data_IF_028253435778
#
_entry.id   IF_028253435778
#
_cell.length_a   1.000
_cell.length_b   1.000
_cell.length_c   1.000
_cell.angle_alpha   90.00
_cell.angle_beta   90.00
_cell.angle_gamma   90.00
#
_symmetry.space_group_name_H-M   'P 1'
#
loop_
_entity.id
_entity.type
_entity.pdbx_description
1 polymer ?
#
# COMPACT_ATOMS: atom_id res chain seq x y z
N UNK A 1 -28.79 3.50 -3.31
CA UNK A 1 -28.90 4.02 -2.42
C UNK A 1 -29.34 3.46 -0.94
N UNK A 2 -28.18 3.20 0.09
CA UNK A 2 -27.81 2.25 1.41
C UNK A 2 -28.20 3.21 2.43
N UNK A 3 -29.37 3.52 2.89
CA UNK A 3 -29.60 4.08 4.05
C UNK A 3 -29.33 3.27 4.95
N UNK A 4 -28.16 3.04 6.38
CA UNK A 4 -28.25 2.69 7.43
C UNK A 4 -27.91 3.62 8.48
N UNK A 5 -29.06 3.37 9.35
CA UNK A 5 -29.51 4.23 10.86
C UNK A 5 -28.25 4.34 11.77
N UNK A 6 -28.08 5.39 12.53
CA UNK A 6 -27.39 5.77 13.79
C UNK A 6 -28.70 6.02 14.93
N UNK A 7 -28.45 5.89 16.00
CA UNK A 7 -29.34 6.41 16.65
C UNK A 7 -28.97 7.66 17.22
N UNK A 8 -28.25 8.10 16.55
CA UNK A 8 -27.79 10.02 17.15
C UNK A 8 -27.69 10.85 15.78
N UNK A 9 -29.11 11.43 15.29
CA UNK A 9 -28.97 11.95 14.06
C UNK A 9 -28.04 13.00 13.76
N UNK A 10 -26.66 12.97 13.22
CA UNK A 10 -25.95 13.55 12.48
C UNK A 10 -25.49 13.18 11.81
N UNK A 11 -26.54 12.96 9.91
CA UNK A 11 -25.66 12.42 8.85
C UNK A 11 -24.63 13.48 8.20
N UNK A 12 -23.51 13.10 8.80
CA UNK A 12 -22.06 13.18 7.41
C UNK A 12 -22.09 12.49 6.45
N UNK A 13 -23.30 12.97 5.46
CA UNK A 13 -22.75 12.58 3.89
C UNK A 13 -21.68 13.05 3.72
N UNK A 14 -20.66 11.68 3.92
CA UNK A 14 -19.47 11.77 3.64
C UNK A 14 -18.95 12.26 1.88
N UNK A 15 -18.03 13.21 1.52
CA UNK A 15 -18.34 13.79 0.01
C UNK A 15 -17.30 12.50 -0.33
N UNK A 16 -17.90 12.04 -1.38
CA UNK A 16 -17.29 11.02 -2.39
C UNK A 16 -15.88 11.35 -2.66
N UNK A 17 -14.94 10.56 -2.30
CA UNK A 17 -13.60 11.00 -2.94
C UNK A 17 -12.96 10.06 -3.84
N UNK A 18 -11.72 10.54 -4.69
CA UNK A 18 -11.43 9.70 -5.75
C UNK A 18 -9.94 9.56 -4.84
N UNK A 19 -9.99 7.87 -4.73
CA UNK A 19 -8.35 8.00 -3.88
C UNK A 19 -7.96 6.88 -4.87
N UNK A 20 -6.37 7.16 -4.51
CA UNK A 20 -5.50 6.09 -5.31
C UNK A 20 -5.00 5.52 -4.53
N UNK A 21 -5.09 4.04 -4.26
CA UNK A 21 -4.29 3.28 -3.49
C UNK A 21 -3.12 2.66 -4.31
N UNK A 22 -2.18 3.08 -3.94
CA UNK A 22 -0.75 2.27 -4.60
C UNK A 22 0.29 1.24 -3.62
N UNK A 23 0.67 0.35 -4.24
CA UNK A 23 0.59 -0.96 -3.67
C UNK A 23 1.15 -2.10 -4.66
N UNK A 24 2.01 -3.12 -4.23
CA UNK A 24 2.90 -3.49 -5.00
C UNK A 24 2.14 -5.52 -4.44
N UNK A 25 0.87 -5.72 -4.94
CA UNK A 25 0.44 -7.19 -4.88
C UNK A 25 0.85 -7.71 -5.88
N UNK A 26 0.74 -7.11 -7.43
CA UNK A 26 1.22 -7.79 -8.54
C UNK A 26 2.73 -7.74 -8.83
N UNK A 27 3.60 -7.11 -8.15
CA UNK A 27 5.10 -6.93 -8.00
C UNK A 27 5.53 -8.15 -7.11
N UNK A 28 4.72 -8.52 -6.28
CA UNK A 28 5.31 -9.35 -4.95
C UNK A 28 3.69 -10.13 -4.40
N UNK A 29 3.44 -11.39 -5.40
CA UNK A 29 2.28 -12.12 -5.33
C UNK A 29 2.18 -12.52 -3.54
N UNK A 30 2.69 -12.36 -2.55
CA UNK A 30 2.53 -13.17 -1.47
C UNK A 30 1.35 -12.28 -0.90
N UNK A 31 0.65 -13.54 -0.34
CA UNK A 31 -0.77 -12.84 0.22
C UNK A 31 -0.43 -12.02 1.72
N UNK A 32 0.34 -12.00 2.38
CA UNK A 32 -0.04 -10.83 3.25
C UNK A 32 0.59 -9.59 2.39
N UNK A 33 1.25 -9.36 1.73
CA UNK A 33 1.06 -8.13 0.32
C UNK A 33 -0.67 -8.08 0.33
N UNK A 34 -1.60 -9.21 -0.48
CA UNK A 34 -2.06 -8.83 -1.13
C UNK A 34 -3.32 -8.41 -0.03
N UNK A 35 -3.83 -9.20 0.85
CA UNK A 35 -4.72 -8.50 2.26
C UNK A 35 -4.09 -7.00 2.76
N UNK A 36 -2.44 -6.77 2.75
CA UNK A 36 -2.69 -5.71 3.52
C UNK A 36 -3.29 -4.94 2.20
N UNK A 37 -3.39 -4.68 0.65
CA UNK A 37 -3.58 -3.59 0.40
C UNK A 37 -5.19 -4.06 0.07
N UNK A 38 -5.45 -4.68 0.19
CA UNK A 38 -6.98 -5.45 -0.20
C UNK A 38 -8.49 -4.72 0.76
N UNK A 39 -7.26 -4.47 2.10
CA UNK A 39 -8.02 -4.09 3.16
C UNK A 39 -8.61 -2.84 2.98
N UNK A 40 -7.70 -1.97 2.25
CA UNK A 40 -7.36 -0.37 1.82
C UNK A 40 -8.43 -0.15 0.66
N UNK A 41 -8.16 -0.92 -0.41
CA UNK A 41 -9.33 -0.78 -1.35
C UNK A 41 -11.12 -1.18 -0.97
N UNK A 42 -11.14 -2.29 -0.02
CA UNK A 42 -12.37 -2.91 -0.10
C UNK A 42 -13.29 -1.95 1.42
N UNK A 43 -12.27 -1.83 2.52
CA UNK A 43 -12.62 -0.41 2.98
C UNK A 43 -12.95 0.78 2.69
N UNK A 44 -11.95 1.46 2.08
CA UNK A 44 -12.64 2.73 1.26
C UNK A 44 -13.52 2.74 0.38
N UNK A 45 -13.82 1.60 -0.38
CA UNK A 45 -15.03 1.23 -1.36
C UNK A 45 -16.36 1.27 0.00
N UNK A 46 -16.52 0.24 0.60
CA UNK A 46 -17.57 0.32 1.73
C UNK A 46 -18.35 1.85 2.25
N UNK A 47 -16.61 2.69 2.24
CA UNK A 47 -17.12 4.15 2.99
C UNK A 47 -17.20 4.85 1.81
N UNK A 48 -17.98 4.56 0.88
CA UNK A 48 -18.55 4.79 -0.52
C UNK A 48 -17.27 5.98 -1.12
N UNK A 49 -16.14 5.38 -1.40
CA UNK A 49 -15.59 6.46 -2.14
C UNK A 49 -15.24 5.67 -3.47
N UNK A 50 -14.55 6.44 -4.50
CA UNK A 50 -14.30 6.14 -5.36
C UNK A 50 -12.75 5.85 -5.58
N UNK A 51 -12.19 4.44 -5.50
CA UNK A 51 -11.26 3.94 -5.19
C UNK A 51 -10.77 3.43 -6.56
N UNK A 52 -9.09 3.73 -7.03
CA UNK A 52 -8.26 3.52 -7.55
C UNK A 52 -7.42 2.65 -7.37
N UNK A 53 -6.92 0.67 -7.85
CA UNK A 53 -5.32 0.83 -7.39
C UNK A 53 -4.38 0.93 -8.71
N UNK A 54 -3.33 0.96 -7.86
CA UNK A 54 -2.14 1.54 -9.00
C UNK A 54 -0.71 1.18 -8.49
N UNK A 55 0.10 0.03 -9.48
CA UNK A 55 1.56 -0.23 -9.46
C UNK A 55 1.84 0.53 -9.84
N UNK A 56 2.99 1.37 -9.71
CA UNK A 56 3.85 2.36 -11.26
C UNK A 56 5.67 2.25 -11.04
N UNK A 57 5.59 1.27 -11.31
CA UNK A 57 7.39 1.11 -10.45
C UNK A 57 8.09 0.99 -11.49
N UNK A 58 9.73 1.09 -11.30
CA UNK A 58 10.79 0.93 -12.09
C UNK A 58 11.08 -0.48 -11.39
N UNK A 59 10.99 -1.17 -10.21
CA UNK A 59 11.67 -2.37 -9.61
C UNK A 59 11.30 -3.50 -11.07
N UNK A 60 11.90 -4.41 -10.70
CA UNK A 60 11.46 -5.51 -11.59
C UNK A 60 10.61 -6.64 -10.46
N UNK A 61 9.46 -6.71 -10.81
CA UNK A 61 8.84 -7.84 -9.92
C UNK A 61 9.26 -8.64 -9.63
N UNK A 62 8.80 -9.28 -8.41
CA UNK A 62 8.90 -11.04 -8.18
C UNK A 62 8.01 -12.12 -8.65
N UNK A 63 8.23 -13.32 -8.75
CA UNK A 63 7.24 -14.09 -9.43
C UNK A 63 7.13 -15.41 -7.91
N UNK A 64 6.16 -15.55 -7.46
CA UNK A 64 6.45 -16.46 -6.35
C UNK A 64 6.16 -17.90 -6.56
N UNK A 65 5.52 -17.92 -7.79
CA UNK A 65 5.72 -19.51 -8.13
C UNK A 65 7.38 -19.80 -8.94
N UNK A 66 7.92 -19.00 -9.18
CA UNK A 66 8.98 -19.60 -9.98
C UNK A 66 10.39 -19.63 -8.88
N UNK A 67 9.92 -18.62 -7.61
CA UNK A 67 11.04 -17.94 -6.92
C UNK A 67 12.13 -16.89 -7.55
N UNK A 68 11.57 -15.85 -8.42
CA UNK A 68 12.18 -15.10 -9.26
C UNK A 68 12.31 -13.79 -10.06
N UNK A 69 12.93 -13.28 -9.74
CA UNK A 69 12.77 -11.56 -10.61
C UNK A 69 12.91 -11.56 -12.30
N UNK A 70 12.02 -11.06 -12.99
CA UNK A 70 11.67 -11.14 -14.34
C UNK A 70 11.43 -10.03 -15.40
N UNK A 71 11.73 -9.90 -16.74
CA UNK A 71 10.61 -9.14 -17.09
C UNK A 71 9.22 -9.27 -17.79
N UNK A 72 9.07 -10.54 -17.33
CA UNK A 72 7.57 -10.94 -17.50
C UNK A 72 6.57 -10.38 -16.30
N UNK A 73 5.50 -9.99 -16.71
CA UNK A 73 4.82 -9.31 -15.26
C UNK A 73 3.30 -10.04 -15.59
N UNK A 74 3.32 -11.24 -16.72
CA UNK A 74 2.25 -11.57 -16.92
C UNK A 74 1.36 -12.59 -15.84
N UNK A 75 2.08 -13.19 -15.16
CA UNK A 75 1.67 -13.18 -13.59
C UNK A 75 0.70 -12.44 -12.65
N UNK A 76 1.28 -11.41 -12.67
CA UNK A 76 1.18 -10.17 -11.78
C UNK A 76 0.01 -9.59 -12.64
N UNK A 77 -0.15 -9.30 -14.02
CA UNK A 77 -1.70 -9.53 -14.69
C UNK A 77 -2.90 -10.27 -14.62
N UNK A 78 -2.58 -11.55 -14.33
CA UNK A 78 -3.46 -12.40 -14.72
C UNK A 78 -3.71 -12.38 -12.95
N UNK A 79 -3.20 -11.96 -12.15
CA UNK A 79 -3.69 -11.98 -10.67
C UNK A 79 -4.06 -10.87 -10.18
N UNK A 80 -4.08 -9.32 -10.68
CA UNK A 80 -4.58 -8.14 -10.30
C UNK A 80 -5.69 -8.29 -11.25
N UNK A 81 -6.17 -8.79 -12.38
CA UNK A 81 -7.60 -9.26 -12.78
C UNK A 81 -8.36 -9.93 -12.14
N UNK A 82 -8.30 -11.27 -11.59
CA UNK A 82 -8.63 -12.07 -10.86
C UNK A 82 -9.13 -11.48 -9.21
N UNK A 83 -8.20 -10.70 -9.08
CA UNK A 83 -8.51 -9.76 -7.50
C UNK A 83 -9.47 -8.33 -7.76
N UNK A 84 -9.32 -8.08 -9.10
CA UNK A 84 -10.38 -6.89 -9.45
C UNK A 84 -11.70 -7.40 -9.34
N UNK A 85 -11.25 -8.44 -10.22
CA UNK A 85 -13.06 -9.42 -10.03
C UNK A 85 -13.41 -9.88 -9.05
N UNK A 86 -13.23 -10.07 -8.01
CA UNK A 86 -13.41 -10.64 -6.37
C UNK A 86 -13.96 -9.42 -5.68
N UNK A 87 -12.90 -8.24 -6.03
CA UNK A 87 -12.97 -7.39 -4.80
C UNK A 87 -13.50 -5.70 -5.47
N UNK A 88 -14.11 -5.74 -6.64
CA UNK A 88 -15.20 -4.55 -7.41
C UNK A 88 -14.10 -3.97 -7.68
N UNK A 89 -13.19 -3.73 -8.05
CA UNK A 89 -12.62 -2.85 -8.96
C UNK A 89 -11.47 -3.00 -10.15
N UNK A 90 -12.04 -3.98 -11.14
CA UNK A 90 -11.79 -4.40 -12.48
C UNK A 90 -11.81 -3.33 -13.45
N UNK A 91 -12.54 -2.40 -13.14
CA UNK A 91 -12.03 -0.93 -14.30
C UNK A 91 -11.36 0.25 -13.35
N UNK A 92 -10.80 -0.28 -12.50
CA UNK A 92 -10.17 0.78 -11.68
C UNK A 92 -8.49 0.44 -11.21
N UNK A 93 -7.92 -0.42 -11.78
CA UNK A 93 -6.47 -0.93 -11.60
C UNK A 93 -5.38 -1.06 -12.81
N UNK A 94 -4.20 -0.71 -12.32
CA UNK A 94 -3.05 -0.79 -13.46
C UNK A 94 -2.44 -1.52 -12.80
N UNK A 95 -0.90 -1.72 -13.61
CA UNK A 95 0.47 -2.20 -13.57
C UNK A 95 1.18 -1.77 -15.00
N UNK A 96 2.20 -0.49 -14.14
CA UNK A 96 2.74 0.16 -15.00
C UNK A 96 4.14 -0.58 -15.07
N UNK A 97 4.51 -0.97 -15.75
CA UNK A 97 6.07 -1.76 -16.00
C UNK A 97 7.18 -0.72 -16.57
N UNK A 98 7.72 0.08 -15.41
CA UNK A 98 8.73 1.36 -15.86
C UNK A 98 10.08 0.61 -16.07
N UNK A 99 10.54 -0.44 -15.43
CA UNK A 99 11.46 -1.37 -15.54
C UNK A 99 11.82 -1.77 -17.00
N UNK A 100 10.84 -1.45 -17.97
CA UNK A 100 10.97 -2.33 -18.94
C UNK A 100 11.66 -0.61 -20.16
N UNK A 101 12.16 -1.05 -21.35
CA UNK A 101 12.74 0.16 -22.03
C UNK A 101 11.46 0.59 -22.61
N UNK A 102 10.66 0.09 -22.68
CA UNK A 102 9.33 1.23 -23.32
C UNK A 102 8.35 0.53 -22.33
N UNK A 103 7.57 1.72 -21.68
CA UNK A 103 6.29 1.49 -20.98
C UNK A 103 5.11 1.25 -21.12
N UNK A 104 5.21 0.15 -20.60
CA UNK A 104 3.80 -1.01 -20.88
C UNK A 104 3.04 -0.82 -19.87
N UNK A 105 2.22 -1.02 -20.00
CA UNK A 105 0.52 -0.69 -18.62
C UNK A 105 -0.67 -1.64 -19.54
N UNK A 106 -0.71 -2.21 -18.20
CA UNK A 106 -1.75 -3.23 -18.33
C UNK A 106 -2.98 -2.85 -17.51
N UNK A 107 -4.14 -2.57 -17.86
CA UNK A 107 -5.54 -1.63 -16.84
C UNK A 107 -5.92 -0.64 -17.47
N UNK A 108 -5.94 0.24 -16.53
CA UNK A 108 -6.29 2.11 -17.28
C UNK A 108 -4.86 1.97 -18.18
N UNK A 109 -5.87 2.81 -19.02
CA UNK A 109 -4.45 3.50 -19.97
C UNK A 109 -3.66 4.63 -19.37
N UNK A 110 -2.53 5.01 -19.47
CA UNK A 110 -1.07 5.41 -19.04
C UNK A 110 -1.74 6.85 -19.01
N UNK A 111 -2.23 7.39 -19.92
CA UNK A 111 -3.22 8.70 -19.77
C UNK A 111 -4.03 9.15 -18.57
N UNK A 112 -4.71 7.65 -18.67
CA UNK A 112 -6.07 8.12 -17.81
C UNK A 112 -5.27 7.81 -16.18
N UNK A 113 -4.02 7.29 -15.91
CA UNK A 113 -3.54 7.24 -14.74
C UNK A 113 -2.87 8.63 -14.41
N UNK A 114 -2.09 8.91 -15.45
CA UNK A 114 -1.70 10.44 -15.67
C UNK A 114 -2.73 11.35 -15.29
N UNK A 115 -4.12 11.03 -15.53
CA UNK A 115 -5.23 12.35 -15.11
C UNK A 115 -5.70 11.83 -13.45
N UNK A 116 -5.38 10.77 -13.31
CA UNK A 116 -5.58 10.42 -11.88
C UNK A 116 -4.60 11.14 -10.88
N UNK A 117 -3.27 10.58 -10.93
CA UNK A 117 -2.33 11.63 -10.40
C UNK A 117 -2.99 12.72 -9.90
N UNK A 118 -3.48 13.88 -10.91
CA UNK A 118 -3.29 15.25 -10.84
C UNK A 118 -5.12 15.41 -10.39
N UNK A 119 -6.00 14.57 -9.97
CA UNK A 119 -6.79 14.63 -9.98
C UNK A 119 -7.84 14.07 -8.88
N UNK A 120 -6.95 12.83 -8.40
CA UNK A 120 -7.13 12.52 -6.58
C UNK A 120 -7.10 12.91 -6.24
N UNK A 121 -7.86 13.02 -4.83
CA UNK A 121 -8.37 13.81 -3.38
C UNK A 121 -7.25 13.38 -2.29
N UNK A 122 -6.93 11.97 -2.34
CA UNK A 122 -5.68 11.61 -2.16
C UNK A 122 -4.85 10.29 -2.73
N UNK A 123 -3.72 10.33 -2.73
CA UNK A 123 -2.93 8.96 -3.32
C UNK A 123 -1.99 8.84 -1.80
N UNK A 124 -2.42 6.93 -1.93
CA UNK A 124 -2.27 5.91 -0.78
C UNK A 124 -0.80 5.09 -1.01
N UNK A 125 0.49 5.99 -0.91
CA UNK A 125 1.57 4.99 -1.06
C UNK A 125 1.93 4.10 0.10
N UNK A 126 1.38 2.81 -0.22
CA UNK A 126 1.14 2.02 0.94
C UNK A 126 2.88 1.18 0.80
N UNK A 127 3.15 1.02 2.26
CA UNK A 127 4.42 1.00 2.33
C UNK A 127 5.83 1.06 1.72
N UNK A 128 4.96 2.64 1.25
CA UNK A 128 6.39 3.35 0.25
C UNK A 128 6.61 2.46 -0.90
N UNK A 129 5.49 1.23 -1.29
CA UNK A 129 5.79 0.36 -2.68
C UNK A 129 6.03 1.65 -3.78
N UNK A 130 6.05 2.78 -3.98
CA UNK A 130 6.28 3.31 -5.01
C UNK A 130 7.18 4.18 -5.24
N UNK A 131 8.32 4.38 -5.76
CA UNK A 131 9.32 5.61 -6.34
C UNK A 131 8.58 6.97 -6.97
N UNK A 132 9.14 8.33 -6.53
CA UNK A 132 8.36 9.04 -7.66
C UNK A 132 8.83 9.10 -8.57
N UNK A 133 7.95 9.90 -9.78
CA UNK A 133 8.60 9.87 -11.05
C UNK A 133 7.76 10.90 -11.60
N UNK A 134 7.92 11.75 -12.54
CA UNK A 134 7.38 13.21 -12.80
C UNK A 134 5.65 13.21 -13.23
N UNK A 135 5.52 12.50 -13.38
CA UNK A 135 4.03 12.23 -13.49
C UNK A 135 3.19 12.15 -12.06
N UNK A 136 3.84 11.10 -11.36
CA UNK A 136 3.21 11.11 -9.72
C UNK A 136 3.83 12.34 -9.06
N UNK A 137 4.45 13.43 -9.04
CA UNK A 137 5.12 14.53 -8.42
C UNK A 137 4.08 15.46 -9.12
N UNK A 138 3.36 15.80 -10.08
CA UNK A 138 2.41 16.73 -10.45
C UNK A 138 1.24 16.71 -9.42
N UNK A 139 1.15 15.81 -8.57
CA UNK A 139 0.20 15.41 -7.63
C UNK A 139 1.03 16.14 -6.35
N UNK A 140 0.20 17.54 -5.45
CA UNK A 140 0.72 17.28 -4.10
C UNK A 140 -0.12 16.90 -2.95
N UNK A 141 -0.39 15.56 -2.66
CA UNK A 141 -1.42 14.83 -2.17
C UNK A 141 -0.60 13.40 -1.87
N UNK A 142 0.29 12.86 -1.97
CA UNK A 142 0.72 11.60 -1.73
C UNK A 142 0.72 11.50 -0.20
N UNK A 143 0.11 10.42 0.78
CA UNK A 143 0.42 10.17 1.39
C UNK A 143 1.38 8.46 1.60
N UNK A 144 2.17 8.92 2.49
CA UNK A 144 3.49 8.26 2.62
C UNK A 144 2.38 7.27 3.86
N UNK A 145 2.37 5.75 3.47
CA UNK A 145 1.58 4.80 4.87
C UNK A 145 2.64 3.64 5.29
N UNK A 146 3.33 3.83 6.03
CA UNK A 146 4.54 3.45 6.77
C UNK A 146 3.80 1.77 7.23
N UNK A 147 3.76 0.62 6.82
CA UNK A 147 3.69 -1.24 7.20
C UNK A 147 4.85 -1.10 8.18
N UNK A 148 6.23 -0.90 8.36
CA UNK A 148 7.33 -1.82 8.62
C UNK A 148 7.73 -0.94 9.51
N UNK A 149 7.85 0.02 10.61
CA UNK A 149 8.33 0.86 11.10
C UNK A 149 9.80 0.72 11.47
N UNK A 150 10.65 1.54 11.49
CA UNK A 150 12.18 1.83 12.29
C UNK A 150 12.95 1.96 10.95
N UNK A 151 13.36 1.35 9.90
CA UNK A 151 14.19 1.38 9.21
C UNK A 151 14.35 2.84 8.76
N UNK A 152 12.89 3.41 8.45
CA UNK A 152 13.35 4.57 7.44
C UNK A 152 13.73 5.57 8.62
N UNK A 153 13.12 5.87 9.89
CA UNK A 153 13.29 6.49 10.68
C UNK A 153 14.72 6.31 11.39
N UNK A 154 15.62 4.87 11.57
CA UNK A 154 16.94 5.11 11.33
C UNK A 154 18.09 5.51 10.40
N UNK A 155 17.44 5.27 9.09
CA UNK A 155 18.33 6.40 8.06
C UNK A 155 17.96 7.47 8.00
N UNK A 156 16.92 8.17 8.64
CA UNK A 156 16.51 9.57 8.59
C UNK A 156 17.95 10.06 9.41
N UNK A 157 17.92 9.51 10.94
CA UNK A 157 18.86 9.00 12.00
C UNK A 157 20.21 9.24 11.42
N UNK A 158 20.45 8.30 10.63
CA UNK A 158 21.94 8.15 9.96
C UNK A 158 22.41 9.50 8.54
N UNK A 159 21.87 10.24 8.68
CA UNK A 159 21.27 11.31 7.49
C UNK A 159 21.22 10.63 5.93
N UNK A 160 20.74 9.77 5.57
CA UNK A 160 20.23 9.10 4.47
C UNK A 160 19.47 10.10 3.46
N UNK A 161 20.01 11.11 2.67
CA UNK A 161 19.42 12.28 1.93
C UNK A 161 18.53 11.41 1.03
N UNK A 162 18.66 10.71 0.35
CA UNK A 162 17.97 9.67 -0.44
C UNK A 162 16.31 9.47 -0.14
N UNK A 163 16.78 9.30 1.21
CA UNK A 163 15.13 8.63 1.99
C UNK A 163 15.11 9.91 2.40
N UNK A 164 15.70 11.05 3.16
CA UNK A 164 15.21 12.13 3.74
C UNK A 164 14.09 13.30 2.39
N UNK A 165 14.65 12.70 0.96
CA UNK A 165 14.47 13.80 0.22
C UNK A 165 12.80 12.98 -0.58
N UNK A 166 12.80 11.49 -0.50
CA UNK A 166 11.70 10.98 -0.76
C UNK A 166 10.85 10.59 1.00
N UNK A 167 10.86 10.73 1.47
CA UNK A 167 10.12 11.07 2.88
C UNK A 167 9.60 12.61 2.83
N UNK A 168 10.49 13.56 2.45
CA UNK A 168 9.82 15.09 2.13
C UNK A 168 9.05 15.23 1.26
N UNK A 169 8.88 14.29 -0.01
CA UNK A 169 8.15 14.51 -1.07
C UNK A 169 6.40 14.06 -0.83
N UNK A 170 6.63 13.22 0.63
CA UNK A 170 4.82 13.23 0.64
C UNK A 170 4.61 14.25 1.33
N UNK A 171 2.75 14.55 1.13
CA UNK A 171 2.29 15.17 1.98
C UNK A 171 1.97 15.62 3.21
N UNK A 172 2.27 13.82 3.23
CA UNK A 172 2.16 13.64 5.10
C UNK A 172 2.70 12.34 5.25
N UNK A 173 3.35 11.81 6.29
CA UNK A 173 3.82 10.36 6.83
C UNK A 173 2.84 10.09 7.64
N UNK A 174 2.43 8.92 7.45
CA UNK A 174 1.49 7.92 8.46
C UNK A 174 2.03 6.74 8.81
N UNK A 175 2.02 5.96 9.76
CA UNK A 175 3.14 4.83 10.47
C UNK A 175 2.12 4.32 11.00
N UNK A 176 2.10 2.64 11.13
CA UNK A 176 1.90 1.26 12.35
C UNK A 176 2.74 1.46 13.53
N UNK A 177 3.88 2.24 13.66
CA UNK A 177 4.86 2.48 14.61
C UNK A 177 3.81 3.94 15.19
N UNK A 178 3.09 2.96 16.04
CA UNK A 178 2.25 4.24 17.29
C UNK A 178 3.16 4.51 18.10
N UNK A 179 4.81 4.40 18.30
CA UNK A 179 5.37 5.02 19.36
C UNK A 179 6.49 6.13 18.43
N UNK A 180 6.19 6.32 17.48
CA UNK A 180 7.20 6.85 16.73
C UNK A 180 7.00 8.36 16.92
N UNK A 181 8.06 9.00 17.12
CA UNK A 181 7.91 10.50 17.35
C UNK A 181 7.59 10.63 18.91
N UNK A 182 7.00 10.18 19.63
CA UNK A 182 6.87 9.80 21.34
C UNK A 182 8.44 9.61 21.97
N UNK A 183 8.31 10.15 23.21
CA UNK A 183 9.22 9.40 24.07
C UNK A 183 9.71 8.56 24.38
N UNK A 184 8.78 7.17 23.86
CA UNK A 184 8.95 6.03 23.77
C UNK A 184 10.00 5.33 22.61
N UNK A 185 9.96 6.02 21.56
CA UNK A 185 10.57 5.69 20.60
C UNK A 185 12.34 6.37 20.71
N UNK A 186 12.71 5.47 20.52
CA UNK A 186 14.20 6.39 21.08
C UNK A 186 15.70 6.45 19.89
N UNK A 187 14.78 6.63 18.47
CA UNK A 187 15.03 6.92 17.04
C UNK A 187 15.18 8.46 17.14
N UNK A 188 15.66 9.67 16.89
CA UNK A 188 15.25 10.64 16.50
C UNK A 188 14.55 10.95 15.22
N UNK A 189 13.37 11.55 14.94
CA UNK A 189 12.94 11.80 13.83
C UNK A 189 13.47 13.39 12.73
N UNK A 190 14.29 13.76 13.39
CA UNK A 190 14.55 15.06 12.42
C UNK A 190 13.73 16.08 12.05
N UNK A 191 12.70 16.18 12.59
CA UNK A 191 11.50 17.27 12.37
C UNK A 191 10.72 16.48 11.20
N UNK A 192 10.91 15.21 10.74
CA UNK A 192 9.78 14.88 10.05
C UNK A 192 8.67 14.29 11.24
N UNK A 193 7.71 14.62 10.50
CA UNK A 193 6.26 14.36 11.59
C UNK A 193 5.32 13.32 11.19
N UNK A 194 5.58 12.27 12.01
CA UNK A 194 4.98 11.09 11.62
C UNK A 194 3.38 10.98 12.67
N UNK A 195 2.37 10.35 12.19
CA UNK A 195 1.52 10.26 12.39
C UNK A 195 1.15 8.84 12.27
N UNK A 196 0.29 8.38 13.56
CA UNK A 196 -0.18 6.94 13.89
C UNK A 196 -0.88 6.63 13.20
N UNK A 197 -1.10 4.97 12.48
CA UNK A 197 -2.01 4.87 12.30
C UNK A 197 -2.07 3.43 12.30
N UNK A 198 -3.15 2.29 11.57
CA UNK A 198 -3.17 1.13 11.73
C UNK A 198 -3.31 0.33 10.39
N UNK A 199 -3.14 -1.10 10.37
CA UNK A 199 -3.26 -1.67 9.10
C UNK A 199 -5.18 -1.60 9.09
N UNK A 200 -6.00 -0.90 8.24
CA UNK A 200 -7.60 -1.40 8.12
C UNK A 200 -7.48 -3.02 7.96
N UNK A 201 -8.82 -3.46 8.78
CA UNK A 201 -9.41 -4.64 8.73
C UNK A 201 -10.71 -4.81 8.52
N UNK A 202 -11.12 -5.19 7.44
CA UNK A 202 -12.20 -5.74 6.64
C UNK A 202 -12.74 -7.05 7.08
N UNK A 203 -13.53 -6.38 8.62
CA UNK A 203 -13.47 -7.87 9.13
C UNK A 203 -13.85 -9.54 8.79
N UNK A 204 -15.42 -8.54 7.74
CA UNK A 204 -16.15 -9.83 7.02
C UNK A 204 -15.47 -10.36 6.01
N UNK A 205 -14.61 -10.64 5.42
CA UNK A 205 -12.87 -10.89 4.93
C UNK A 205 -12.64 -12.43 5.47
N UNK A 206 -12.57 -11.95 6.92
CA UNK A 206 -11.96 -13.37 7.41
C UNK A 206 -13.19 -14.05 8.36
N UNK A 207 -14.32 -13.54 8.18
CA UNK A 207 -15.43 -14.96 8.73
C UNK A 207 -15.55 -15.93 7.72
N UNK A 208 -15.12 -17.13 8.54
CA UNK A 208 -15.23 -18.39 7.92
C UNK A 208 -16.64 -18.74 8.44
N UNK A 209 -16.95 -19.72 7.13
CA UNK A 209 -18.69 -20.57 6.84
C UNK A 209 -18.98 -20.58 7.99
N UNK A 210 -17.30 -22.03 8.94
CA UNK A 210 -17.66 -23.24 9.62
C UNK A 210 -16.81 -22.20 11.01
N UNK A 211 -17.33 -22.83 12.13
CA UNK A 211 -16.56 -22.66 12.92
C UNK A 211 -15.46 -23.94 12.87
N UNK A 212 -13.87 -23.52 13.35
CA UNK A 212 -13.30 -24.48 13.41
C UNK A 212 -13.48 -25.72 14.20
N UNK A 213 -12.69 -26.99 14.28
CA UNK A 213 -13.65 -28.40 15.23
C UNK A 213 -12.60 -27.16 16.91
N UNK A 214 -13.41 -28.15 17.99
CA UNK A 214 -12.71 -27.59 19.21
C UNK A 214 -11.22 -28.25 19.35
N UNK A 215 -10.61 -29.24 18.24
CA UNK A 215 -9.51 -29.99 18.57
C UNK A 215 -8.37 -29.62 17.63
N UNK A 216 -9.28 -27.95 16.55
CA UNK A 216 -8.21 -27.21 15.86
C UNK A 216 -6.68 -26.79 16.19
N UNK A 217 -5.96 -26.98 15.26
CA UNK A 217 -4.84 -26.81 16.31
C UNK A 217 -4.20 -25.37 15.23
N UNK A 218 -3.90 -24.14 16.01
CA UNK A 218 -3.37 -23.38 15.40
C UNK A 218 -1.88 -23.73 14.96
N UNK A 219 -1.32 -23.52 13.27
CA UNK A 219 -0.13 -23.74 12.50
C UNK A 219 0.02 -22.63 11.88
N UNK A 220 1.48 -21.71 12.45
CA UNK A 220 1.93 -20.33 11.92
C UNK A 220 3.02 -21.12 11.00
N UNK A 221 3.58 -20.36 9.86
CA UNK A 221 4.36 -20.28 8.80
C UNK A 221 5.20 -19.05 9.19
N UNK A 222 6.52 -18.80 9.67
CA UNK A 222 7.02 -17.98 9.76
C UNK A 222 8.70 -17.88 9.05
N UNK A 223 8.70 -17.54 8.23
CA UNK A 223 9.93 -16.89 8.16
C UNK A 223 10.90 -16.16 8.48
N UNK A 224 12.14 -16.23 9.89
CA UNK A 224 13.07 -15.92 10.64
C UNK A 224 14.24 -14.99 9.69
N UNK A 225 14.35 -15.56 8.49
CA UNK A 225 15.72 -14.80 7.57
C UNK A 225 15.33 -14.83 6.35
N UNK A 226 15.56 -12.74 5.80
CA UNK A 226 15.37 -12.74 4.74
C UNK A 226 16.43 -12.50 4.00
N UNK A 227 17.12 -12.88 3.62
CA UNK A 227 18.73 -12.96 2.98
C UNK A 227 19.67 -11.71 3.09
N UNK A 228 19.80 -11.31 4.55
CA UNK A 228 20.45 -9.96 5.02
C UNK A 228 20.16 -8.79 4.52
N UNK A 229 19.32 -9.16 3.58
CA UNK A 229 19.16 -7.35 2.70
C UNK A 229 18.36 -5.94 3.09
N UNK A 230 18.07 -6.81 4.23
CA UNK A 230 16.88 -5.45 5.20
C UNK A 230 17.56 -5.28 6.70
N UNK A 231 18.67 -5.64 6.98
CA UNK A 231 19.42 -5.56 8.48
C UNK A 231 19.94 -4.26 8.22
N UNK A 232 19.82 -3.64 9.45
CA UNK A 232 20.30 -2.39 9.71
C UNK A 232 20.52 -1.91 11.07
N UNK A 233 21.84 -1.26 11.21
CA UNK A 233 22.16 -1.11 12.87
C UNK A 233 22.34 -0.04 12.98
N UNK A 234 21.52 0.32 14.14
CA UNK A 234 21.35 2.05 15.22
C UNK A 234 22.24 1.71 16.33
N UNK A 235 23.02 2.77 15.93
CA UNK A 235 23.82 2.54 17.41
C UNK A 235 24.73 1.18 18.00
N UNK A 236 25.31 0.42 17.19
CA UNK A 236 25.19 -0.54 17.52
C UNK A 236 25.37 -1.79 17.03
#
# INVERSE_FOLDING_TARGET
MGVRRSAFGVFFAMKRKRIVVMGFMGSCPIAGVIWQHVHYIVGLQRLGHEVYYIEDSARIPYNAETFDTSNDFSYATKLLARLANEFDFKNRWSFCARYLPELRTVGLPFRKIRQLYKSADAILNVCGAQEFNDDLLASDRILYIESDPGVEQIKVDQRVQSTIDYLRGHHALFTFGENVGTKHFPVPVHGLKWLPTRQPIVTDLWRTRRSPPASAIFTSVANWSTSGLKDIIWRG
#
